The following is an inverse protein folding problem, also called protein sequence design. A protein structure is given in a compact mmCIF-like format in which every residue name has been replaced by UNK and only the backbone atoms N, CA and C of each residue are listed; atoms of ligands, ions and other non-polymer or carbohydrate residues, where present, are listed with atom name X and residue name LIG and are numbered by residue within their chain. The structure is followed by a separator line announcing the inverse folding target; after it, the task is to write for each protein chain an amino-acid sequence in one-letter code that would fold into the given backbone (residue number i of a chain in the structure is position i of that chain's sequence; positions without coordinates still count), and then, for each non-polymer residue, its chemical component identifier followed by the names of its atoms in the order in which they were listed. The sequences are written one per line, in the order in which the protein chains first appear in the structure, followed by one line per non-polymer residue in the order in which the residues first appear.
data_IF_393282991941
#
_entry.id   IF_393282991941
#
_cell.length_a   1.000
_cell.length_b   1.000
_cell.length_c   1.000
_cell.angle_alpha   90.00
_cell.angle_beta   90.00
_cell.angle_gamma   90.00
#
_symmetry.space_group_name_H-M   'P 1'
#
loop_
_entity.id
_entity.type
_entity.pdbx_description
1 polymer ?
#
# COMPACT_ATOMS: atom_id res chain seq x y z
N UNK A 1 -22.70 -5.14 -2.70
CA UNK A 1 -21.30 -5.21 -3.81
C UNK A 1 -20.40 -5.38 -3.54
N UNK A 2 -19.36 -5.66 -3.66
CA UNK A 2 -17.70 -6.47 -2.64
C UNK A 2 -17.39 -4.82 -3.16
N UNK A 3 -16.71 -4.93 -1.66
CA UNK A 3 -15.79 -3.72 -1.15
C UNK A 3 -14.81 -3.54 -2.09
N UNK A 4 -13.94 -2.91 -2.45
CA UNK A 4 -12.45 -2.92 -3.14
C UNK A 4 -11.46 -3.32 -2.02
N UNK A 5 -10.59 -3.88 -3.07
CA UNK A 5 -9.31 -5.00 -2.59
C UNK A 5 -8.45 -3.84 -1.81
N UNK A 6 -7.63 -4.27 -1.07
CA UNK A 6 -6.47 -3.62 -0.32
C UNK A 6 -5.29 -5.11 -0.14
N UNK A 7 -4.62 -4.80 -1.44
CA UNK A 7 -3.55 -5.75 -1.17
C UNK A 7 -1.92 -4.87 -0.35
N UNK A 8 -2.06 -5.68 0.54
CA UNK A 8 -1.01 -5.05 1.58
C UNK A 8 0.17 -6.00 2.07
N UNK A 9 1.55 -5.47 1.64
CA UNK A 9 2.78 -6.13 2.32
C UNK A 9 3.46 -5.73 3.39
N UNK A 10 3.51 -6.23 4.78
CA UNK A 10 4.39 -6.17 5.51
C UNK A 10 4.83 -7.27 5.94
N UNK A 11 5.94 -7.48 6.46
CA UNK A 11 6.53 -8.61 7.06
C UNK A 11 6.49 -8.40 8.80
N UNK A 12 6.18 -7.69 9.33
CA UNK A 12 5.40 -7.44 10.74
C UNK A 12 4.24 -7.43 10.88
N UNK A 13 4.24 -8.81 11.72
CA UNK A 13 2.23 -9.32 11.47
C UNK A 13 1.28 -8.02 12.74
N UNK A 14 2.03 -7.48 13.81
CA UNK A 14 1.13 -6.41 14.72
C UNK A 14 0.78 -5.42 13.91
N UNK A 15 1.58 -4.73 12.92
CA UNK A 15 1.76 -3.59 11.90
C UNK A 15 0.54 -3.99 10.80
N UNK A 16 1.07 -4.99 10.32
CA UNK A 16 0.01 -5.68 9.50
C UNK A 16 -1.62 -5.87 9.39
N UNK A 17 -1.83 -6.22 10.64
CA UNK A 17 -2.76 -6.28 11.04
C UNK A 17 -3.86 -5.03 11.50
N UNK A 18 -3.01 -4.15 12.25
CA UNK A 18 -3.28 -2.76 12.26
C UNK A 18 -3.52 -2.10 11.15
N UNK A 19 -2.64 -2.12 9.83
CA UNK A 19 -3.38 -1.48 8.54
C UNK A 19 -4.71 -2.13 8.46
N UNK A 20 -4.46 -3.31 8.26
CA UNK A 20 -5.98 -4.43 7.65
C UNK A 20 -7.16 -4.08 8.33
N UNK A 21 -7.15 -3.66 9.98
CA UNK A 21 -8.01 -2.98 10.46
C UNK A 21 -8.75 -1.86 10.05
N UNK A 22 -7.83 -0.92 10.15
CA UNK A 22 -7.90 0.40 9.45
C UNK A 22 -8.49 0.28 8.12
N UNK A 23 -7.77 -0.72 7.56
CA UNK A 23 -8.63 -0.68 5.85
C UNK A 23 -10.31 -1.38 5.65
N UNK A 24 -10.52 -1.92 6.71
CA UNK A 24 -12.06 -2.73 7.04
C UNK A 24 -12.44 -1.93 7.55
N UNK A 25 -12.42 -0.75 8.72
CA UNK A 25 -13.54 0.37 9.16
C UNK A 25 -13.75 1.04 7.65
N UNK A 26 -12.32 1.17 7.44
CA UNK A 26 -12.85 2.34 6.08
C UNK A 26 -13.16 1.57 4.41
N UNK A 27 -13.51 0.43 4.60
CA UNK A 27 -14.65 -0.45 4.09
C UNK A 27 -13.93 -0.90 2.70
N UNK A 28 -12.38 -1.50 3.13
CA UNK A 28 -11.96 -1.88 2.13
C UNK A 28 -11.72 -3.52 2.30
N UNK A 29 -11.53 -4.48 1.67
CA UNK A 29 -11.08 -6.06 1.83
C UNK A 29 -9.72 -5.74 1.91
N UNK A 30 -9.07 -6.21 2.87
CA UNK A 30 -7.53 -6.10 2.97
C UNK A 30 -7.35 -7.86 2.49
N UNK A 31 -6.42 -7.83 2.25
CA UNK A 31 -5.60 -8.77 1.64
C UNK A 31 -4.04 -9.06 2.42
N UNK A 32 -3.60 -9.87 3.58
CA UNK A 32 -2.07 -9.40 3.91
C UNK A 32 -1.07 -10.36 3.23
N UNK A 33 -0.24 -10.18 3.01
CA UNK A 33 0.94 -10.01 2.58
C UNK A 33 2.16 -10.50 3.09
N UNK A 34 3.20 -11.27 3.44
CA UNK A 34 4.71 -10.68 4.10
C UNK A 34 5.58 -11.64 3.13
N UNK A 35 5.81 -11.74 2.54
CA UNK A 35 6.55 -11.91 1.21
C UNK A 35 6.70 -11.58 0.28
N UNK A 36 7.69 -10.66 -1.02
CA UNK A 36 7.90 -10.70 -2.18
C UNK A 36 6.85 -11.58 -2.90
N UNK A 37 6.96 -12.38 -2.64
CA UNK A 37 6.46 -13.77 -4.01
C UNK A 37 4.96 -13.74 -3.58
N UNK A 38 4.73 -13.92 -2.49
CA UNK A 38 3.27 -13.76 -1.49
C UNK A 38 2.46 -12.57 -2.51
N UNK A 39 2.87 -11.63 -2.36
CA UNK A 39 2.55 -10.44 -2.51
C UNK A 39 2.37 -10.22 -4.20
N UNK A 40 3.18 -10.98 -4.71
CA UNK A 40 3.38 -10.63 -6.43
C UNK A 40 1.98 -11.72 -6.94
N UNK A 41 2.25 -12.86 -6.94
CA UNK A 41 1.36 -13.96 -6.56
C UNK A 41 -0.02 -13.57 -6.41
N UNK A 42 -0.42 -12.87 -5.61
CA UNK A 42 -2.01 -12.95 -5.21
C UNK A 42 -2.28 -11.30 -5.99
N UNK A 43 -1.29 -10.34 -6.27
CA UNK A 43 -1.46 -9.11 -7.07
C UNK A 43 -2.02 -9.71 -8.48
N UNK A 44 -1.37 -10.76 -9.35
CA UNK A 44 -1.79 -11.41 -10.44
C UNK A 44 -2.85 -12.38 -10.32
N UNK A 45 -2.97 -12.95 -9.70
CA UNK A 45 -4.22 -13.71 -9.42
C UNK A 45 -5.50 -13.06 -9.13
N UNK A 46 -5.56 -12.11 -8.42
CA UNK A 46 -6.75 -10.83 -8.08
C UNK A 46 -6.58 -9.48 -7.76
N UNK A 47 -6.05 -8.51 -9.09
CA UNK A 47 -5.87 -7.67 -9.27
C UNK A 47 -6.85 -6.35 -8.02
N UNK A 48 -5.89 -5.89 -6.95
CA UNK A 48 -6.39 -5.18 -5.93
C UNK A 48 -6.80 -4.08 -6.69
N UNK A 49 -7.69 -2.84 -5.99
CA UNK A 49 -7.95 -1.94 -6.17
C UNK A 49 -6.75 -0.84 -5.48
N UNK A 50 -6.41 -1.18 -4.46
CA UNK A 50 -5.56 -0.51 -3.62
C UNK A 50 -4.06 -1.13 -3.34
N UNK A 51 -3.27 -0.86 -3.42
CA UNK A 51 -1.84 -1.51 -2.15
C UNK A 51 -1.51 -0.79 -1.68
N UNK A 52 -0.86 -1.54 -0.66
CA UNK A 52 -0.19 -0.67 0.86
C UNK A 52 1.37 -1.44 0.83
N UNK A 53 2.10 -0.45 0.64
CA UNK A 53 3.61 -1.13 0.65
C UNK A 53 4.46 -0.54 1.76
N UNK A 54 4.66 -1.70 2.89
CA UNK A 54 5.46 -1.34 4.29
C UNK A 54 6.84 -1.24 3.70
N UNK A 55 7.59 -0.22 3.97
CA UNK A 55 9.31 -0.06 3.17
C UNK A 55 9.98 -0.55 4.42
N UNK A 56 9.76 -1.56 5.16
CA UNK A 56 10.65 -1.52 6.33
C UNK A 56 11.96 -2.39 5.62
N UNK A 57 11.84 -3.17 4.56
CA UNK A 57 12.47 -3.85 3.92
C UNK A 57 12.83 -2.98 2.27
N UNK A 58 13.90 -2.38 2.52
CA UNK A 58 13.83 -1.04 1.53
C UNK A 58 14.24 -1.34 -0.29
N UNK A 59 15.20 -2.91 -0.41
CA UNK A 59 15.22 -3.09 -1.65
C UNK A 59 14.08 -3.71 -2.22
N UNK A 60 13.62 -4.28 -1.51
CA UNK A 60 12.07 -5.20 -1.82
C UNK A 60 10.85 -4.10 -2.13
N UNK A 61 11.24 -3.00 -1.10
CA UNK A 61 10.14 -1.80 -1.72
C UNK A 61 10.42 -1.02 -2.90
N UNK A 62 11.68 -1.63 -3.25
CA UNK A 62 11.91 -0.68 -4.45
C UNK A 62 11.58 -1.51 -5.92
N UNK A 63 11.61 -2.77 -5.38
CA UNK A 63 11.49 -3.53 -6.82
C UNK A 63 10.14 -3.85 -6.88
N UNK A 64 9.14 -3.92 -5.40
CA UNK A 64 7.46 -4.11 -5.42
C UNK A 64 6.84 -2.67 -6.39
N UNK A 65 7.73 -1.68 -5.71
CA UNK A 65 7.18 -0.59 -6.66
C UNK A 65 7.76 -0.82 -8.31
N UNK A 66 8.61 -1.33 -8.78
CA UNK A 66 9.13 -1.21 -10.22
C UNK A 66 7.57 -2.01 -10.69
N UNK A 67 7.86 -3.42 -10.28
CA UNK A 67 6.85 -4.58 -10.12
C UNK A 67 5.31 -3.91 -11.10
N UNK A 68 5.31 -3.19 -9.74
CA UNK A 68 3.59 -2.46 -9.70
C UNK A 68 3.60 -1.42 -11.34
N UNK A 69 4.50 -0.52 -11.26
CA UNK A 69 5.07 -0.04 -12.74
C UNK A 69 5.19 -0.76 -13.78
N UNK A 70 5.67 -2.08 -14.34
CA UNK A 70 5.82 -3.23 -14.94
C UNK A 70 4.39 -3.67 -15.35
N UNK A 71 3.73 -3.62 -14.43
CA UNK A 71 1.86 -4.12 -14.59
C UNK A 71 1.30 -2.90 -15.27
N UNK A 72 1.69 -1.99 -15.08
CA UNK A 72 0.67 -0.77 -15.56
C UNK A 72 -0.06 -0.12 -14.61
N UNK A 73 0.20 -0.99 -13.39
CA UNK A 73 -1.12 -0.32 -12.32
C UNK A 73 -1.64 1.35 -12.19
N UNK A 74 -2.76 1.45 -12.19
CA UNK A 74 -3.46 2.49 -11.93
C UNK A 74 -4.42 2.63 -10.49
N UNK A 75 -4.22 1.90 -9.89
CA UNK A 75 -4.63 2.02 -8.56
C UNK A 75 -3.87 3.12 -7.67
N UNK A 76 -4.22 3.42 -6.30
CA UNK A 76 -3.46 4.36 -5.56
C UNK A 76 -2.57 3.17 -4.75
N UNK A 77 -0.75 4.14 -4.42
CA UNK A 77 0.03 3.29 -4.20
C UNK A 77 0.08 3.49 -2.62
N UNK A 78 -0.32 3.17 -1.40
CA UNK A 78 -0.14 3.72 -0.29
C UNK A 78 1.63 2.82 0.40
N UNK A 79 2.71 3.84 0.18
CA UNK A 79 3.64 4.06 1.13
C UNK A 79 3.74 4.27 2.32
N UNK A 80 4.30 2.93 3.29
CA UNK A 80 4.23 3.65 4.66
C UNK A 80 5.98 3.07 5.55
N UNK A 81 6.02 3.58 6.39
CA UNK A 81 7.09 3.47 6.31
C UNK A 81 7.70 3.45 8.26
N UNK A 82 8.14 2.97 8.96
CA UNK A 82 8.51 3.55 10.57
C UNK A 82 10.31 3.62 10.44
N UNK A 83 11.21 3.71 9.12
CA UNK A 83 12.48 4.07 9.27
C UNK A 83 13.31 5.69 8.68
N UNK A 84 13.80 5.68 7.93
CA UNK A 84 14.14 6.88 7.27
C UNK A 84 13.62 7.35 6.40
N UNK A 85 13.27 9.02 7.09
CA UNK A 85 11.91 9.52 5.99
C UNK A 85 12.73 9.60 4.67
N UNK A 86 13.86 9.81 4.08
CA UNK A 86 14.45 9.97 3.15
C UNK A 86 14.32 8.98 2.34
N UNK A 87 14.35 7.68 2.66
CA UNK A 87 13.84 6.43 2.06
C UNK A 87 12.73 6.81 1.59
N UNK A 88 11.56 6.90 2.13
CA UNK A 88 10.30 6.93 2.36
C UNK A 88 10.18 7.50 1.11
N UNK A 89 11.18 9.52 1.37
CA UNK A 89 10.48 10.04 -0.18
C UNK A 89 11.25 9.59 -1.31
N UNK A 90 12.36 8.79 -1.03
CA UNK A 90 12.24 8.66 -2.45
C UNK A 90 12.08 7.54 -2.84
N UNK A 91 11.26 6.80 -2.46
CA UNK A 91 10.34 5.83 -2.78
C UNK A 91 9.60 6.24 -3.40
N UNK A 92 8.65 7.01 -2.73
CA UNK A 92 7.55 8.36 -3.16
C UNK A 92 7.85 8.87 -4.48
N UNK A 93 8.90 9.60 -4.47
CA UNK A 93 9.22 10.27 -6.11
C UNK A 93 9.78 8.74 -7.07
N UNK A 94 10.19 8.02 -7.24
CA UNK A 94 10.30 6.42 -8.12
C UNK A 94 8.92 6.33 -8.24
N UNK A 95 8.30 5.89 -7.37
CA UNK A 95 6.59 5.70 -7.71
C UNK A 95 6.10 6.62 -9.05
N UNK A 96 6.42 7.87 -8.76
CA UNK A 96 5.34 9.27 -9.38
C UNK A 96 6.62 9.20 -10.51
N UNK A 97 7.68 9.15 -10.49
CA UNK A 97 8.64 9.19 -11.87
C UNK A 97 8.32 7.92 -12.76
N UNK A 98 7.83 6.74 -12.08
CA UNK A 98 7.21 5.51 -13.30
C UNK A 98 6.22 5.58 -13.81
N UNK A 99 5.26 7.00 -12.83
CA UNK A 99 3.59 6.62 -13.48
C UNK A 99 2.72 6.12 -12.53
N UNK A 100 3.41 5.90 -11.13
CA UNK A 100 2.15 4.88 -10.22
C UNK A 100 1.23 6.43 -9.53
N UNK A 101 0.13 6.43 -9.09
CA UNK A 101 -0.47 7.12 -8.36
C UNK A 101 -0.38 6.82 -6.91
N UNK A 102 0.94 7.37 -6.85
CA UNK A 102 1.25 7.38 -5.34
C UNK A 102 0.33 7.82 -4.25
N UNK A 103 0.13 7.52 -2.80
CA UNK A 103 -0.26 8.16 -2.09
C UNK A 103 0.06 8.38 -0.84
N UNK A 104 -0.06 8.76 -0.09
CA UNK A 104 0.72 8.92 1.48
C UNK A 104 1.86 10.05 1.09
N UNK A 105 3.15 10.01 1.39
CA UNK A 105 3.67 8.84 2.05
C UNK A 105 3.36 8.70 3.86
N UNK A 106 3.41 7.71 4.06
CA UNK A 106 2.78 7.50 5.63
C UNK A 106 3.65 7.21 6.55
N UNK A 107 4.36 7.96 7.55
CA UNK A 107 5.42 7.65 8.49
C UNK A 107 4.87 7.19 9.68
N UNK A 108 5.55 5.94 10.00
CA UNK A 108 5.08 5.29 11.15
C UNK A 108 5.86 6.21 12.72
N UNK A 109 5.11 5.98 13.71
CA UNK A 109 3.61 5.87 14.44
C UNK A 109 2.66 6.41 13.17
N UNK A 110 1.71 5.90 13.11
CA UNK A 110 1.07 6.76 12.20
C UNK A 110 -1.04 6.55 13.35
N UNK A 111 -1.66 7.39 13.66
CA UNK A 111 -2.71 7.55 14.39
C UNK A 111 -3.77 6.43 13.66
N UNK A 112 -4.49 6.30 14.05
CA UNK A 112 -5.55 5.40 13.60
C UNK A 112 -6.46 5.76 12.67
N UNK A 113 -7.10 7.18 13.69
CA UNK A 113 -7.82 8.00 13.08
C UNK A 113 -7.27 9.05 11.59
N UNK A 114 -5.80 9.64 11.68
CA UNK A 114 -5.61 9.76 10.42
C UNK A 114 -5.36 8.62 9.70
N UNK A 115 -4.54 7.55 9.63
CA UNK A 115 -5.23 6.43 8.50
C UNK A 115 -6.06 6.28 7.89
N UNK A 116 -7.19 6.09 8.97
CA UNK A 116 -8.75 6.22 8.76
C UNK A 116 -9.37 6.88 7.82
N UNK A 117 -8.80 8.04 8.27
CA UNK A 117 -9.17 9.59 7.14
C UNK A 117 -8.75 9.47 5.94
N UNK A 118 -7.52 9.20 5.76
CA UNK A 118 -6.25 8.62 4.31
C UNK A 118 -7.31 7.77 3.85
N UNK A 119 -7.66 6.33 4.15
CA UNK A 119 -7.90 5.10 3.79
C UNK A 119 -9.35 5.50 2.88
N UNK A 120 -10.20 6.20 3.53
CA UNK A 120 -11.61 7.08 3.31
C UNK A 120 -11.14 7.43 2.28
N UNK A 121 -10.59 8.63 2.20
CA UNK A 121 -10.48 9.44 0.80
C UNK A 121 -10.32 8.82 0.05
N UNK A 122 -9.28 7.81 -0.13
CA UNK A 122 -8.71 7.41 -1.25
C UNK A 122 -9.64 6.29 -1.73
N UNK A 123 -10.57 5.32 -1.21
CA UNK A 123 -11.72 5.14 -1.13
C UNK A 123 -13.05 5.48 -1.84
N UNK A 124 -13.29 7.26 -1.57
CA UNK A 124 -14.14 7.59 -2.26
C UNK A 124 -13.08 7.98 -3.84
N UNK A 125 -12.44 7.95 -4.23
CA UNK A 125 -11.37 8.62 -5.23
C UNK A 125 -11.85 7.45 -6.14
N UNK A 126 -11.71 5.89 -5.39
CA UNK A 126 -11.63 5.01 -6.57
C UNK A 126 -13.28 4.81 -7.15
N UNK A 127 -14.59 5.48 -6.11
CA UNK A 127 -15.64 5.54 -6.85
C UNK A 127 -16.29 5.87 -8.39
N UNK A 128 -15.06 7.04 -7.97
CA UNK A 128 -15.55 8.20 -9.48
C UNK A 128 -15.43 7.33 -10.70
#
# INVERSE_FOLDING_TARGET
MAQPRLLLIDDEPALAEYLANAAKTSGFDPVITARDEDFRNEFLANPPEMVALDLGMPVDGVELTRFLADQDYRGPVLIVSGFDRRVLESAFRLGEALGLNMAGPVEKPVRLEALEELLGNLKANLVQ
#
